data_IF_651497502322
#
_entry.id   IF_651497502322
#
_cell.length_a   1.000
_cell.length_b   1.000
_cell.length_c   1.000
_cell.angle_alpha   90.00
_cell.angle_beta   90.00
_cell.angle_gamma   90.00
#
_symmetry.space_group_name_H-M   'P 1'
#
loop_
_entity.id
_entity.type
_entity.pdbx_description
1 polymer ?
#
# COMPACT_ATOMS: atom_id res chain seq x y z
N UNK A 1 -32.05 18.82 -55.57
CA UNK A 1 -30.90 19.61 -55.21
C UNK A 1 -31.40 19.67 -54.00
N UNK A 2 -30.75 19.35 -53.04
CA UNK A 2 -30.76 19.73 -51.27
C UNK A 2 -29.89 18.49 -50.51
N UNK A 3 -28.49 19.16 -51.09
CA UNK A 3 -27.60 18.22 -50.14
C UNK A 3 -27.44 18.79 -48.76
N UNK A 4 -27.71 17.72 -47.97
CA UNK A 4 -27.21 18.14 -46.51
C UNK A 4 -26.07 17.80 -46.08
N UNK A 5 -24.99 18.51 -46.38
CA UNK A 5 -23.82 17.90 -45.24
C UNK A 5 -24.17 17.67 -44.41
N UNK A 6 -23.19 16.76 -43.94
CA UNK A 6 -23.55 15.81 -42.44
C UNK A 6 -22.39 17.27 -41.18
N UNK A 7 -22.58 18.13 -40.43
CA UNK A 7 -22.25 18.75 -39.61
C UNK A 7 -20.78 17.92 -38.76
N UNK A 8 -19.88 18.27 -39.58
CA UNK A 8 -18.51 17.72 -38.71
C UNK A 8 -18.78 17.99 -36.83
N UNK A 9 -18.49 16.91 -36.73
CA UNK A 9 -18.07 16.97 -35.10
C UNK A 9 -16.80 17.35 -35.02
N UNK A 10 -16.21 18.43 -34.10
CA UNK A 10 -15.47 19.00 -33.79
C UNK A 10 -14.88 17.92 -32.32
N UNK A 11 -13.79 17.12 -32.96
CA UNK A 11 -13.14 15.97 -31.69
C UNK A 11 -13.29 16.67 -30.32
N UNK A 12 -13.73 16.65 -29.19
CA UNK A 12 -13.49 16.84 -27.51
C UNK A 12 -11.79 17.23 -27.50
N UNK A 13 -11.85 17.85 -27.16
CA UNK A 13 -10.25 18.11 -26.73
C UNK A 13 -10.40 17.50 -26.13
N UNK A 14 -9.05 16.30 -25.69
CA UNK A 14 -9.10 15.42 -25.24
C UNK A 14 -8.15 15.78 -23.81
N UNK A 15 -8.48 15.82 -22.82
CA UNK A 15 -8.38 16.18 -21.47
C UNK A 15 -7.16 15.22 -20.77
N UNK A 16 -6.14 15.75 -20.63
CA UNK A 16 -5.02 14.86 -20.20
C UNK A 16 -5.15 14.04 -19.34
N UNK A 17 -4.80 12.46 -18.89
CA UNK A 17 -5.25 11.72 -18.29
C UNK A 17 -5.15 12.02 -16.82
N UNK A 18 -5.55 11.90 -15.30
CA UNK A 18 -5.33 12.26 -14.25
C UNK A 18 -3.96 12.33 -14.08
N UNK A 19 -3.04 11.23 -14.30
CA UNK A 19 -1.93 11.13 -14.26
C UNK A 19 -0.99 11.86 -14.57
N UNK A 20 -1.16 12.38 -15.85
CA UNK A 20 -0.60 13.47 -16.49
C UNK A 20 -0.69 15.13 -16.09
N UNK A 21 -1.68 15.26 -15.38
CA UNK A 21 -2.10 16.36 -14.70
C UNK A 21 -1.06 16.38 -12.84
N UNK A 22 -1.39 15.52 -12.36
CA UNK A 22 -0.70 14.87 -11.59
C UNK A 22 0.99 15.26 -11.61
N UNK A 23 1.41 15.10 -12.83
CA UNK A 23 2.95 14.97 -13.03
C UNK A 23 2.99 16.77 -13.32
N UNK A 24 2.42 17.58 -14.34
CA UNK A 24 2.44 18.81 -14.36
C UNK A 24 1.85 19.66 -13.65
N UNK A 25 1.05 19.60 -12.95
CA UNK A 25 0.69 20.62 -11.78
C UNK A 25 0.84 20.64 -10.29
N UNK A 26 1.54 19.45 -10.37
CA UNK A 26 2.25 19.44 -8.73
C UNK A 26 3.73 20.03 -8.90
N UNK A 27 3.74 21.05 -7.92
CA UNK A 27 5.12 21.50 -7.36
C UNK A 27 6.08 20.51 -6.94
N UNK A 28 6.47 19.91 -7.70
CA UNK A 28 7.48 18.31 -7.21
C UNK A 28 8.84 19.18 -6.72
N UNK A 29 9.66 20.46 -7.14
CA UNK A 29 10.44 20.66 -6.37
C UNK A 29 10.36 21.43 -4.65
N UNK A 30 9.13 21.92 -4.79
CA UNK A 30 8.85 22.45 -3.35
C UNK A 30 8.50 21.36 -2.44
N UNK A 31 8.39 20.38 -3.09
CA UNK A 31 7.67 19.32 -1.62
C UNK A 31 8.95 18.29 -1.04
N UNK A 32 9.06 18.34 0.25
CA UNK A 32 10.41 17.72 0.98
C UNK A 32 10.01 15.80 0.92
N UNK A 33 10.93 15.54 0.75
CA UNK A 33 11.35 14.10 0.81
C UNK A 33 12.23 13.80 1.90
N UNK A 34 12.48 11.94 2.55
CA UNK A 34 13.54 11.77 3.25
C UNK A 34 15.08 12.28 2.91
N UNK A 35 15.23 12.82 1.89
CA UNK A 35 16.40 13.08 0.91
C UNK A 35 16.68 14.60 0.39
N UNK A 36 15.59 15.34 0.54
CA UNK A 36 15.67 16.68 0.09
C UNK A 36 14.34 16.90 -0.72
N UNK A 37 14.58 17.59 -1.95
CA UNK A 37 13.36 17.90 -2.34
C UNK A 37 12.63 16.76 -3.26
N UNK A 38 11.67 16.70 -3.80
CA UNK A 38 10.70 15.87 -4.93
C UNK A 38 10.97 16.22 -6.08
N UNK A 39 12.49 16.98 -6.44
CA UNK A 39 12.27 17.51 -8.38
C UNK A 39 12.77 16.34 -9.05
N UNK A 40 13.26 14.99 -8.50
CA UNK A 40 13.64 13.71 -8.98
C UNK A 40 12.20 12.66 -9.77
N UNK A 41 10.97 13.44 -8.67
CA UNK A 41 10.04 12.48 -8.34
C UNK A 41 9.67 12.15 -10.48
N UNK A 42 8.97 13.71 -10.97
CA UNK A 42 8.11 13.52 -12.05
C UNK A 42 8.90 12.36 -13.26
N UNK A 43 9.95 12.44 -13.03
CA UNK A 43 11.02 11.28 -14.09
C UNK A 43 11.14 9.82 -13.63
N UNK A 44 10.99 9.94 -12.31
CA UNK A 44 10.84 8.33 -11.82
C UNK A 44 9.29 7.83 -12.00
N UNK A 45 8.92 8.54 -11.56
CA UNK A 45 6.99 7.99 -12.04
C UNK A 45 6.43 8.35 -13.48
N UNK A 46 7.30 9.07 -14.12
CA UNK A 46 6.80 8.74 -15.35
C UNK A 46 7.35 7.32 -15.94
N UNK A 47 8.54 7.04 -15.50
CA UNK A 47 9.31 5.61 -15.96
C UNK A 47 8.38 4.49 -15.61
N UNK A 48 7.12 4.80 -14.22
CA UNK A 48 6.72 3.34 -14.12
C UNK A 48 5.85 2.72 -15.19
N UNK A 49 5.48 3.60 -16.33
CA UNK A 49 4.94 3.31 -16.93
C UNK A 49 5.41 2.51 -18.24
N UNK A 50 6.83 2.39 -18.24
CA UNK A 50 7.99 2.40 -19.44
C UNK A 50 7.63 0.89 -19.89
N UNK A 51 7.54 0.47 -20.79
CA UNK A 51 7.68 -0.96 -21.20
C UNK A 51 8.42 -1.94 -21.07
N UNK A 52 9.65 -1.04 -20.83
CA UNK A 52 10.69 -2.30 -20.15
C UNK A 52 11.03 -3.05 -18.87
N UNK A 53 10.88 -4.07 -18.38
CA UNK A 53 10.89 -4.18 -16.80
C UNK A 53 11.33 -3.55 -16.17
N UNK A 54 13.28 -3.67 -16.95
CA UNK A 54 14.21 -3.11 -15.62
C UNK A 54 13.79 -1.52 -15.54
N UNK A 55 13.55 -0.88 -16.56
CA UNK A 55 13.20 0.48 -16.17
C UNK A 55 11.93 0.88 -15.22
N UNK A 56 10.77 -0.09 -15.58
CA UNK A 56 9.68 -0.47 -14.53
C UNK A 56 10.32 -0.72 -12.99
N UNK A 57 11.16 -1.38 -12.63
CA UNK A 57 11.37 -2.31 -11.35
C UNK A 57 12.97 -1.23 -10.99
N UNK A 58 13.60 -0.69 -11.92
CA UNK A 58 14.13 0.82 -11.15
C UNK A 58 13.62 1.69 -10.75
N UNK A 59 12.52 2.40 -11.36
CA UNK A 59 11.38 3.41 -11.57
C UNK A 59 10.54 3.39 -10.25
N UNK A 60 10.09 2.01 -9.63
CA UNK A 60 9.52 1.34 -8.56
C UNK A 60 10.24 1.84 -7.43
N UNK A 61 11.52 1.34 -7.45
CA UNK A 61 12.42 1.46 -6.35
C UNK A 61 12.66 3.01 -5.65
N UNK A 62 13.06 3.67 -7.15
CA UNK A 62 13.46 5.10 -6.92
C UNK A 62 12.20 6.62 -6.87
N UNK A 63 10.90 5.87 -7.20
CA UNK A 63 10.08 7.15 -7.01
C UNK A 63 9.64 6.36 -5.48
N UNK A 64 9.45 5.12 -5.21
CA UNK A 64 8.51 5.35 -4.00
C UNK A 64 9.64 5.39 -2.84
N UNK A 65 10.77 4.66 -3.26
CA UNK A 65 11.98 4.57 -2.53
C UNK A 65 12.45 6.44 -1.70
N UNK A 66 12.01 6.99 -2.89
CA UNK A 66 12.25 8.85 -2.21
C UNK A 66 11.16 9.42 -2.07
N UNK A 67 9.78 8.80 -1.70
CA UNK A 67 9.01 9.01 -0.20
C UNK A 67 8.94 8.07 1.03
N UNK A 68 9.80 7.04 0.98
CA UNK A 68 9.81 5.93 1.83
C UNK A 68 10.40 6.48 3.08
N UNK A 69 10.41 6.56 4.00
CA UNK A 69 11.22 6.42 5.25
C UNK A 69 11.22 6.49 6.42
N UNK A 70 11.26 5.42 7.38
CA UNK A 70 10.96 5.49 8.64
C UNK A 70 9.63 5.51 9.10
N UNK A 71 8.80 5.35 8.56
CA UNK A 71 7.23 5.04 8.63
C UNK A 71 6.60 6.73 8.63
N UNK A 72 7.07 7.66 7.68
CA UNK A 72 6.69 9.14 7.84
C UNK A 72 6.62 9.14 6.83
N UNK A 73 5.37 10.03 6.66
CA UNK A 73 4.64 10.78 5.04
C UNK A 73 4.84 11.90 5.53
N UNK A 74 5.93 12.42 4.45
CA UNK A 74 6.32 13.52 3.45
C UNK A 74 5.52 14.63 2.72
N UNK A 75 5.67 15.46 2.15
CA UNK A 75 5.05 16.57 1.70
C UNK A 75 4.83 15.87 0.02
N UNK A 76 5.80 15.07 -0.49
CA UNK A 76 5.96 14.62 -1.68
C UNK A 76 5.06 12.95 -1.59
N UNK A 77 4.47 12.52 -0.66
CA UNK A 77 3.90 11.09 -0.42
C UNK A 77 2.70 11.28 -0.99
N UNK A 78 2.26 12.47 -0.70
CA UNK A 78 0.48 12.22 -0.71
C UNK A 78 0.52 12.44 -2.48
N UNK A 79 0.90 13.64 -3.15
CA UNK A 79 0.69 13.28 -4.98
C UNK A 79 1.58 12.31 -5.45
N UNK A 80 2.40 11.80 -4.67
CA UNK A 80 2.35 10.35 -5.49
C UNK A 80 1.62 9.26 -4.95
N UNK A 81 0.78 9.21 -3.94
CA UNK A 81 -0.24 8.30 -3.57
C UNK A 81 -1.17 8.39 -4.50
N UNK A 82 -1.44 9.75 -4.81
CA UNK A 82 -2.62 10.09 -5.70
C UNK A 82 -2.16 9.71 -7.50
N UNK A 83 -0.79 10.12 -7.94
CA UNK A 83 -0.28 9.53 -9.35
C UNK A 83 -0.33 8.14 -8.83
N UNK A 84 0.30 7.15 -7.94
CA UNK A 84 -0.15 5.39 -7.73
C UNK A 84 -1.42 5.21 -8.27
N UNK A 85 -2.37 5.71 -7.38
CA UNK A 85 -3.84 5.72 -7.69
C UNK A 85 -4.70 5.75 -8.96
N UNK A 86 -4.13 7.37 -9.87
CA UNK A 86 -4.19 7.03 -11.14
C UNK A 86 -4.10 6.44 -11.78
N UNK A 87 -2.62 5.68 -11.77
CA UNK A 87 -2.26 4.62 -12.92
C UNK A 87 -2.20 3.06 -12.24
N UNK A 88 -3.14 2.80 -11.30
CA UNK A 88 -3.14 1.17 -10.88
C UNK A 88 -3.84 0.78 -12.20
N UNK A 89 -4.98 0.77 -12.62
CA UNK A 89 -5.46 -0.03 -13.85
C UNK A 89 -4.98 0.64 -15.01
N UNK A 90 -3.58 1.06 -15.39
CA UNK A 90 -3.58 1.11 -16.42
C UNK A 90 -2.71 -0.19 -17.14
N UNK A 91 -2.92 -0.28 -18.04
CA UNK A 91 -2.56 -1.82 -18.81
C UNK A 91 -0.75 -2.20 -18.61
N UNK A 92 0.61 -1.28 -18.57
CA UNK A 92 1.46 -0.79 -18.52
C UNK A 92 1.67 -1.36 -16.89
N UNK A 93 0.85 -1.24 -15.59
CA UNK A 93 1.07 -1.85 -14.67
C UNK A 93 1.24 -3.44 -14.21
N UNK A 94 0.09 -3.96 -15.51
CA UNK A 94 -0.19 -5.50 -15.34
C UNK A 94 0.90 -6.43 -15.30
N UNK A 95 2.11 -5.24 -16.37
CA UNK A 95 3.70 -6.60 -16.22
C UNK A 95 4.46 -6.21 -15.12
N UNK A 96 5.33 -7.37 -14.98
CA UNK A 96 6.74 -6.91 -14.16
C UNK A 96 7.49 -7.93 -14.43
N UNK A 97 8.80 -7.67 -13.81
CA UNK A 97 9.83 -9.26 -13.28
C UNK A 97 10.48 -8.51 -12.17
N UNK A 98 10.87 -9.07 -11.19
CA UNK A 98 11.70 -8.70 -10.48
C UNK A 98 12.35 -9.96 -9.94
N UNK A 99 13.85 -10.13 -10.23
CA UNK A 99 14.72 -11.13 -9.46
C UNK A 99 15.62 -9.51 -8.65
N UNK A 100 15.45 -10.27 -7.42
CA UNK A 100 17.14 -10.08 -6.56
C UNK A 100 17.55 -10.95 -6.13
N UNK A 101 17.99 -12.37 -6.75
CA UNK A 101 18.90 -13.12 -5.79
C UNK A 101 19.08 -14.18 -7.03
N UNK A 102 19.02 -14.39 -8.63
CA UNK A 102 19.53 -15.18 -9.15
C UNK A 102 19.28 -16.02 -9.30
N UNK A 103 18.00 -16.04 -8.48
CA UNK A 103 17.25 -18.01 -8.61
C UNK A 103 15.97 -17.62 -8.61
N UNK A 104 15.41 -17.26 -10.19
CA UNK A 104 13.76 -17.72 -10.06
C UNK A 104 13.13 -17.31 -9.58
N UNK A 105 12.95 -15.79 -8.91
CA UNK A 105 11.99 -15.16 -8.46
C UNK A 105 10.72 -14.91 -9.42
N UNK A 106 9.75 -15.13 -8.75
CA UNK A 106 7.97 -14.90 -9.68
C UNK A 106 7.78 -13.40 -9.62
N UNK A 107 7.74 -13.45 -11.23
CA UNK A 107 7.14 -12.39 -11.67
C UNK A 107 6.57 -11.38 -10.91
N UNK A 108 7.04 -10.31 -10.14
CA UNK A 108 6.34 -9.50 -9.02
C UNK A 108 5.52 -8.51 -10.61
N UNK A 109 4.55 -8.08 -10.63
CA UNK A 109 3.81 -7.11 -11.70
C UNK A 109 4.47 -5.71 -10.71
N UNK A 110 4.72 -4.88 -11.79
CA UNK A 110 4.38 -3.60 -11.01
C UNK A 110 3.28 -3.08 -10.15
N UNK A 111 2.13 -3.20 -10.91
CA UNK A 111 0.79 -3.22 -10.01
C UNK A 111 0.73 -3.95 -8.08
N UNK A 112 1.17 -5.29 -7.98
CA UNK A 112 1.51 -5.75 -6.97
C UNK A 112 2.27 -4.58 -6.09
N UNK A 113 3.31 -4.24 -6.31
CA UNK A 113 4.63 -2.86 -5.91
C UNK A 113 4.05 -1.79 -5.79
N UNK A 114 2.94 -1.52 -6.56
CA UNK A 114 2.28 0.19 -6.18
C UNK A 114 1.17 -0.43 -5.84
N UNK A 115 0.57 -1.39 -5.12
CA UNK A 115 -0.34 -2.08 -4.17
C UNK A 115 -0.35 -2.05 -2.48
N UNK A 116 0.87 -2.79 -2.53
CA UNK A 116 1.76 -3.01 -1.05
C UNK A 116 2.30 -1.62 -0.66
N UNK A 117 2.82 -0.98 -1.72
CA UNK A 117 2.88 0.85 -1.61
C UNK A 117 2.02 1.51 -0.63
N UNK A 118 0.91 1.30 -1.49
CA UNK A 118 -0.05 2.18 -0.73
C UNK A 118 -0.44 1.33 0.36
N UNK A 119 -0.55 0.28 0.83
CA UNK A 119 -0.68 -0.50 1.85
C UNK A 119 -0.25 -0.23 2.89
N UNK A 120 1.46 -0.32 2.46
CA UNK A 120 2.78 0.07 3.84
C UNK A 120 2.28 1.82 4.06
N UNK A 121 1.88 2.78 3.19
CA UNK A 121 1.45 4.20 3.65
C UNK A 121 0.36 4.77 4.21
N UNK A 122 -0.57 3.87 3.54
CA UNK A 122 -1.79 3.99 4.56
C UNK A 122 -2.30 3.50 5.77
N UNK A 123 -1.13 2.41 6.19
CA UNK A 123 -0.82 1.53 7.53
C UNK A 123 -0.10 2.76 8.48
N UNK A 124 0.84 3.41 7.71
CA UNK A 124 1.47 4.50 8.72
C UNK A 124 0.50 5.60 8.93
N UNK A 125 -0.42 6.06 8.11
CA UNK A 125 -1.33 6.69 8.33
C UNK A 125 -2.72 6.34 8.77
N UNK A 126 -3.01 5.02 9.60
CA UNK A 126 -4.21 4.36 10.16
C UNK A 126 -4.43 4.93 11.29
N UNK A 127 -5.32 5.05 11.87
CA UNK A 127 -6.67 5.53 13.34
C UNK A 127 -5.26 5.03 14.12
N UNK A 128 -5.08 4.13 14.60
CA UNK A 128 -4.42 3.26 15.61
C UNK A 128 -2.80 4.43 15.34
N UNK A 129 -2.17 4.15 14.51
CA UNK A 129 -0.56 5.23 14.62
C UNK A 129 -0.97 6.43 15.04
N UNK A 130 -2.09 7.28 14.33
CA UNK A 130 -2.45 8.64 14.77
C UNK A 130 -2.68 8.39 16.17
N UNK A 131 -3.88 7.49 17.01
CA UNK A 131 -4.08 7.70 18.23
C UNK A 131 -2.68 7.68 19.37
N UNK A 132 -1.63 6.60 18.93
CA UNK A 132 -0.43 6.60 19.28
C UNK A 132 0.71 7.87 19.28
N UNK A 133 0.63 8.64 18.19
CA UNK A 133 1.46 9.48 17.75
C UNK A 133 0.31 10.38 18.78
N UNK A 134 -0.65 10.78 18.74
CA UNK A 134 -1.19 12.08 19.55
C UNK A 134 -0.85 11.44 20.98
N UNK A 135 -1.21 10.62 21.69
CA UNK A 135 -0.81 10.02 23.16
C UNK A 135 0.57 10.66 23.61
N UNK A 136 1.66 10.43 22.53
CA UNK A 136 3.21 10.86 22.61
C UNK A 136 3.07 12.49 22.63
N UNK A 137 2.85 12.81 21.24
CA UNK A 137 3.10 14.40 20.60
C UNK A 137 1.71 15.33 21.50
N UNK A 138 1.10 14.76 21.71
CA UNK A 138 0.02 15.56 22.49
C UNK A 138 -1.35 15.89 21.00
N UNK A 139 -2.67 16.17 21.64
CA UNK A 139 -3.90 15.69 20.93
C UNK A 139 -3.69 17.10 19.18
N UNK A 140 -2.77 17.76 19.25
CA UNK A 140 -2.29 18.79 18.33
C UNK A 140 -1.61 17.71 17.05
N UNK A 141 -1.27 17.09 16.85
CA UNK A 141 -0.50 15.96 16.15
C UNK A 141 -0.79 16.25 14.87
N UNK A 142 -2.04 16.02 14.53
CA UNK A 142 -2.88 16.17 13.20
C UNK A 142 -2.54 17.87 12.45
N UNK A 143 -2.57 18.67 13.33
CA UNK A 143 -2.14 20.30 13.11
C UNK A 143 -0.79 19.96 12.45
N UNK A 144 0.37 19.54 13.86
CA UNK A 144 1.78 19.46 13.05
C UNK A 144 1.64 19.02 12.30
N UNK A 145 1.00 17.81 11.46
CA UNK A 145 1.95 16.84 10.36
C UNK A 145 0.60 16.98 9.20
N UNK A 146 0.83 18.46 8.68
CA UNK A 146 -0.80 18.63 7.49
C UNK A 146 -0.96 17.10 6.15
N UNK A 147 0.74 16.40 6.53
CA UNK A 147 0.57 15.53 5.17
C UNK A 147 0.30 14.16 5.99
N UNK A 148 0.20 13.89 6.75
CA UNK A 148 -0.68 12.66 7.27
C UNK A 148 -2.46 13.02 7.14
N UNK A 149 -2.88 14.17 7.54
CA UNK A 149 -4.15 14.83 7.41
C UNK A 149 -4.58 14.59 6.15
N UNK A 150 -3.37 15.34 5.28
CA UNK A 150 -3.68 15.32 3.66
C UNK A 150 -3.74 13.58 3.18
N UNK A 151 -3.11 12.71 3.11
CA UNK A 151 -2.96 11.74 2.66
C UNK A 151 -4.91 10.84 3.58
N UNK A 152 -4.88 10.89 4.49
CA UNK A 152 -6.06 10.50 5.68
C UNK A 152 -7.46 10.90 4.79
N UNK A 153 -7.61 11.88 4.40
CA UNK A 153 -8.29 12.56 3.42
C UNK A 153 -8.66 12.25 2.17
N UNK A 154 -7.49 12.01 1.67
CA UNK A 154 -7.67 10.94 0.51
C UNK A 154 -8.11 9.90 0.23
N UNK A 155 -7.87 9.14 1.28
CA UNK A 155 -8.42 7.58 1.85
C UNK A 155 -9.95 7.03 0.54
N UNK A 156 -10.73 8.02 0.41
CA UNK A 156 -12.04 7.85 -0.37
C UNK A 156 -11.48 7.70 -1.94
N UNK A 157 -10.61 8.34 -2.38
CA UNK A 157 -10.21 8.82 -3.62
C UNK A 157 -9.69 7.58 -4.43
N UNK A 158 -8.36 7.44 -2.84
CA UNK A 158 -7.11 6.12 -3.23
C UNK A 158 -7.82 4.93 -2.87
N UNK A 159 -9.07 4.73 -2.21
CA UNK A 159 -10.25 3.60 -2.49
C UNK A 159 -10.79 3.08 -3.06
N UNK A 160 -11.27 4.12 -3.68
CA UNK A 160 -11.87 4.37 -5.06
C UNK A 160 -11.12 3.25 -6.64
N UNK A 161 -9.92 3.94 -6.58
CA UNK A 161 -8.64 3.03 -7.43
C UNK A 161 -8.36 1.59 -7.23
N UNK A 162 -8.35 1.22 -5.84
CA UNK A 162 -7.70 0.20 -4.60
C UNK A 162 -9.01 -0.64 -5.60
N UNK A 163 -10.33 -0.50 -5.02
CA UNK A 163 -11.58 -1.53 -4.90
C UNK A 163 -11.67 -2.32 -6.62
N UNK A 164 -11.19 -1.66 -7.31
CA UNK A 164 -11.27 -2.45 -8.70
C UNK A 164 -10.01 -3.32 -9.14
N UNK A 165 -9.48 -3.93 -8.12
CA UNK A 165 -8.54 -5.15 -8.21
C UNK A 165 -8.54 -5.86 -6.69
N UNK A 166 -10.26 -5.60 -5.96
CA UNK A 166 -10.22 -6.72 -5.07
C UNK A 166 -11.03 -8.02 -5.83
N UNK A 167 -11.28 -7.88 -6.76
CA UNK A 167 -11.85 -9.18 -7.82
C UNK A 167 -10.87 -9.04 -8.35
N UNK A 168 -9.85 -9.21 -8.72
CA UNK A 168 -8.90 -9.68 -9.38
C UNK A 168 -8.33 -10.95 -9.77
N UNK A 169 -8.43 -12.07 -11.09
CA UNK A 169 -8.17 -13.10 -10.83
C UNK A 169 -6.43 -13.67 -10.37
N UNK A 170 -5.57 -12.98 -10.51
CA UNK A 170 -4.72 -12.86 -10.16
C UNK A 170 -4.73 -12.72 -8.18
N UNK A 171 -4.31 -13.88 -7.19
CA UNK A 171 -4.46 -13.68 -5.90
C UNK A 171 -3.45 -12.62 -5.60
N UNK A 172 -2.36 -12.58 -6.36
CA UNK A 172 -1.41 -11.64 -5.10
C UNK A 172 -2.21 -9.93 -5.73
N UNK A 173 -2.41 -9.79 -6.85
CA UNK A 173 -3.00 -8.47 -6.57
C UNK A 173 -4.09 -8.41 -5.82
N UNK A 174 -4.94 -9.24 -5.87
CA UNK A 174 -6.02 -9.54 -4.81
C UNK A 174 -5.96 -8.92 -3.07
N UNK A 175 -5.09 -9.78 -2.65
CA UNK A 175 -4.53 -10.14 -1.57
C UNK A 175 -3.75 -8.77 -1.20
N UNK A 176 -2.97 -8.05 -2.24
CA UNK A 176 -2.59 -6.73 -2.39
C UNK A 176 -3.54 -5.33 -2.38
N UNK A 177 -4.38 -5.91 -2.89
CA UNK A 177 -5.56 -4.82 -3.10
C UNK A 177 -6.37 -5.16 -1.60
N UNK A 178 -6.46 -6.13 -1.34
CA UNK A 178 -6.90 -6.20 0.44
C UNK A 178 -6.32 -5.55 1.16
N UNK A 179 -5.36 -5.38 1.64
CA UNK A 179 -4.57 -5.15 2.49
C UNK A 179 -4.08 -3.41 2.18
N UNK A 180 -4.48 -2.85 0.67
CA UNK A 180 -4.44 -1.59 0.83
C UNK A 180 -5.61 -1.19 1.37
N UNK A 181 -6.61 -1.81 1.01
CA UNK A 181 -8.20 -1.12 1.24
C UNK A 181 -8.41 -1.33 2.84
N UNK A 182 -8.25 -2.14 3.84
CA UNK A 182 -8.43 -2.18 5.20
C UNK A 182 -7.76 -0.69 5.99
N UNK A 183 -6.70 -0.24 6.00
CA UNK A 183 -6.68 0.82 6.51
C UNK A 183 -7.48 2.40 5.83
N UNK A 184 -7.44 2.17 4.70
CA UNK A 184 -8.20 3.11 3.99
C UNK A 184 -10.01 3.47 4.25
N UNK A 185 -10.41 1.89 4.44
CA UNK A 185 -11.39 1.85 4.87
C UNK A 185 -12.07 2.76 6.65
N UNK A 186 -10.75 3.06 6.99
CA UNK A 186 -11.44 3.81 8.11
C UNK A 186 -11.55 5.12 8.17
N UNK A 187 -11.52 5.52 6.85
CA UNK A 187 -12.21 6.96 6.74
C UNK A 187 -13.55 6.62 6.91
N UNK A 188 -14.52 7.59 7.48
CA UNK A 188 -15.52 7.56 7.75
C UNK A 188 -17.12 7.07 6.65
N UNK A 189 -16.50 8.21 5.75
CA UNK A 189 -17.41 8.04 4.01
C UNK A 189 -17.06 6.39 3.76
N UNK A 190 -15.95 5.85 4.39
CA UNK A 190 -16.05 4.36 3.49
C UNK A 190 -16.22 2.95 4.30
N UNK A 191 -16.99 3.59 5.49
CA UNK A 191 -17.48 2.42 6.64
C UNK A 191 -18.99 1.62 5.53
N UNK A 192 -19.53 1.89 4.77
CA UNK A 192 -20.64 1.02 4.28
C UNK A 192 -19.74 -0.24 3.06
N UNK A 193 -18.36 -0.12 2.83
CA UNK A 193 -17.94 -0.84 2.50
C UNK A 193 -17.31 -1.83 3.11
N UNK A 194 -17.20 -1.87 4.34
CA UNK A 194 -16.68 -2.88 5.38
C UNK A 194 -16.62 -4.16 5.00
N UNK A 195 -18.59 -4.74 4.99
CA UNK A 195 -19.08 -5.80 4.98
C UNK A 195 -18.88 -6.09 3.09
N UNK A 196 -17.78 -5.30 2.26
CA UNK A 196 -17.80 -6.14 0.68
C UNK A 196 -16.17 -6.48 1.44
N UNK A 197 -15.32 -6.06 2.19
CA UNK A 197 -13.92 -6.49 2.15
C UNK A 197 -14.15 -7.67 3.57
N UNK A 198 -14.77 -7.83 3.85
CA UNK A 198 -15.05 -9.12 5.00
C UNK A 198 -14.85 -10.13 3.84
N UNK A 199 -15.89 -10.59 2.93
CA UNK A 199 -15.57 -11.30 2.08
C UNK A 199 -14.23 -11.68 1.49
N UNK A 200 -13.62 -10.62 1.27
CA UNK A 200 -12.37 -10.71 0.56
C UNK A 200 -11.01 -11.46 1.91
N UNK A 201 -11.10 -10.60 2.94
CA UNK A 201 -10.74 -10.95 4.27
C UNK A 201 -10.71 -12.56 4.12
N UNK A 202 -11.64 -13.13 4.62
CA UNK A 202 -12.12 -14.57 4.50
C UNK A 202 -11.48 -15.45 3.58
N UNK A 203 -11.48 -14.97 2.82
CA UNK A 203 -11.09 -15.69 1.31
C UNK A 203 -9.74 -15.59 1.62
N UNK A 204 -8.86 -14.80 2.20
CA UNK A 204 -7.25 -14.01 2.19
C UNK A 204 -6.77 -15.00 2.96
N UNK A 205 -7.56 -14.73 4.52
CA UNK A 205 -7.66 -15.99 5.27
C UNK A 205 -7.59 -17.69 5.56
N UNK A 206 -8.44 -17.80 4.32
CA UNK A 206 -8.51 -19.24 4.15
C UNK A 206 -6.83 -19.88 3.30
N UNK A 207 -6.29 -19.38 2.30
CA UNK A 207 -5.36 -19.48 1.21
C UNK A 207 -3.95 -18.74 2.07
N UNK A 208 -3.82 -17.90 2.81
CA UNK A 208 -2.28 -17.27 2.75
C UNK A 208 -2.11 -17.19 4.47
N UNK A 209 -0.67 -17.62 4.21
CA UNK A 209 -0.22 -18.59 5.52
C UNK A 209 0.64 -17.33 6.00
N UNK A 210 1.33 -16.44 5.44
CA UNK A 210 1.80 -15.38 5.99
C UNK A 210 1.67 -14.54 7.23
N UNK A 211 2.11 -14.55 8.82
CA UNK A 211 1.38 -14.41 9.60
C UNK A 211 1.29 -12.91 9.51
N UNK A 212 2.00 -12.12 9.62
CA UNK A 212 1.84 -10.43 9.38
C UNK A 212 0.55 -9.94 8.56
N UNK A 213 0.12 -10.56 7.52
CA UNK A 213 -0.60 -9.94 6.50
C UNK A 213 -1.88 -10.75 7.15
N UNK A 214 -1.91 -12.11 8.12
CA UNK A 214 -3.08 -12.74 8.62
C UNK A 214 -3.42 -11.52 9.69
N UNK A 215 -2.26 -11.25 10.43
CA UNK A 215 -3.19 -10.56 11.47
C UNK A 215 -3.48 -9.10 11.43
N UNK A 216 -3.01 -8.59 10.44
CA UNK A 216 -3.48 -7.20 9.74
C UNK A 216 -4.91 -7.16 9.33
N UNK A 217 -5.36 -8.71 9.26
CA UNK A 217 -6.75 -9.24 8.27
C UNK A 217 -7.25 -9.46 9.59
N UNK A 218 -6.96 -9.99 10.35
CA UNK A 218 -7.86 -10.94 11.51
C UNK A 218 -8.06 -9.47 12.66
N UNK A 219 -7.09 -8.19 12.82
CA UNK A 219 -7.18 -7.08 13.59
C UNK A 219 -7.96 -6.49 12.76
N UNK A 220 -8.41 -6.18 11.41
CA UNK A 220 -9.43 -5.64 10.73
C UNK A 220 -10.80 -6.29 11.06
N UNK A 221 -11.14 -7.44 10.63
CA UNK A 221 -12.08 -8.49 10.83
C UNK A 221 -12.79 -7.86 12.50
N UNK A 222 -12.03 -7.93 13.62
CA UNK A 222 -12.20 -7.88 14.68
C UNK A 222 -12.58 -6.52 15.11
N UNK A 223 -11.84 -5.28 14.46
CA UNK A 223 -12.33 -4.05 15.05
C UNK A 223 -13.92 -3.98 13.88
N UNK A 224 -13.81 -4.32 12.99
CA UNK A 224 -15.50 -4.32 12.45
C UNK A 224 -16.35 -4.65 13.31
N UNK A 225 -16.11 -6.02 13.90
CA UNK A 225 -17.26 -6.67 15.16
C UNK A 225 -17.07 -7.62 14.54
N UNK A 226 -16.66 -8.38 13.51
CA UNK A 226 -16.69 -10.19 13.35
C UNK A 226 -15.85 -11.21 13.80
N UNK A 227 -16.57 -11.92 14.77
CA UNK A 227 -15.60 -13.38 14.91
C UNK A 227 -14.74 -14.00 14.25
N UNK A 228 -13.21 -13.74 14.76
CA UNK A 228 -12.39 -13.93 14.23
C UNK A 228 -11.65 -15.79 14.39
N UNK A 229 -12.47 -16.53 15.04
CA UNK A 229 -11.80 -17.90 15.90
C UNK A 229 -12.21 -18.63 15.45
N UNK A 230 -13.20 -18.68 14.21
CA UNK A 230 -13.04 -20.26 13.16
C UNK A 230 -12.15 -19.79 12.31
N UNK A 231 -11.46 -18.45 12.24
CA UNK A 231 -10.40 -18.10 10.65
C UNK A 231 -8.83 -18.25 11.24
N UNK A 232 -8.86 -17.84 12.42
CA UNK A 232 -7.38 -18.44 12.81
C UNK A 232 -6.86 -19.40 12.45
N UNK A 233 -5.44 -19.74 12.30
CA UNK A 233 -4.45 -21.11 12.37
C UNK A 233 -4.07 -21.00 14.03
N UNK A 234 -3.36 -22.10 14.05
CA UNK A 234 -2.58 -22.59 14.83
C UNK A 234 -1.48 -21.22 15.21
N UNK A 235 -0.94 -20.84 14.07
CA UNK A 235 0.11 -19.95 14.77
C UNK A 235 -0.24 -18.42 14.95
N UNK A 236 -1.73 -18.36 14.46
CA UNK A 236 -2.21 -16.98 14.73
C UNK A 236 -2.31 -16.89 16.24
N UNK A 237 -2.90 -18.17 16.69
CA UNK A 237 -3.56 -18.85 18.20
C UNK A 237 -2.29 -18.89 19.13
N UNK A 238 -0.99 -18.65 18.62
CA UNK A 238 0.43 -19.30 19.47
C UNK A 238 0.90 -17.49 19.44
N UNK A 239 0.64 -16.82 18.35
CA UNK A 239 1.33 -15.60 18.46
C UNK A 239 0.26 -14.52 19.44
N UNK A 240 -1.15 -14.60 19.54
CA UNK A 240 -1.72 -13.84 20.64
C UNK A 240 -1.28 -14.60 21.74
N UNK A 241 -1.05 -15.68 22.48
CA UNK A 241 -1.26 -16.47 23.56
C UNK A 241 0.15 -15.94 24.04
N UNK A 242 0.12 -15.44 25.50
CA UNK A 242 1.73 -14.60 26.04
C UNK A 242 2.77 -15.74 26.56
N UNK A 243 1.92 -16.91 26.71
CA UNK A 243 2.16 -18.17 27.25
C UNK A 243 3.08 -18.89 26.44
N UNK A 244 2.31 -19.05 25.39
CA UNK A 244 3.33 -19.62 24.06
C UNK A 244 4.11 -18.89 23.62
N UNK A 245 4.38 -17.56 23.31
CA UNK A 245 5.75 -16.93 23.06
C UNK A 245 6.38 -17.25 24.38
N UNK A 246 6.30 -17.50 25.20
CA UNK A 246 6.83 -17.69 26.47
C UNK A 246 7.70 -19.31 26.57
N UNK A 247 7.18 -20.24 26.20
CA UNK A 247 7.02 -21.74 25.64
C UNK A 247 8.06 -21.46 24.85
N UNK A 248 7.62 -20.77 23.51
CA UNK A 248 8.36 -20.76 22.51
C UNK A 248 10.07 -20.41 22.56
N UNK A 249 10.22 -19.32 22.90
CA UNK A 249 11.27 -18.79 23.63
C UNK A 249 12.44 -19.56 24.33
N UNK A 250 11.49 -20.64 25.73
CA UNK A 250 12.17 -21.08 26.27
C UNK A 250 12.59 -21.96 25.49
N UNK A 251 12.21 -22.85 24.62
CA UNK A 251 12.46 -23.81 23.53
C UNK A 251 13.74 -23.27 22.64
N UNK A 252 13.77 -22.15 21.84
CA UNK A 252 14.69 -21.38 21.44
C UNK A 252 16.01 -21.81 22.44
N UNK A 253 15.51 -21.41 23.89
CA UNK A 253 17.38 -20.83 24.23
C UNK A 253 17.45 -22.44 25.06
N UNK A 254 17.41 -23.51 24.90
CA UNK A 254 17.33 -24.67 25.50
C UNK A 254 18.65 -25.60 24.42
N UNK A 255 18.80 -24.82 23.02
CA UNK A 255 19.79 -25.41 21.58
C UNK A 255 20.92 -25.19 22.00
N UNK A 256 21.54 -24.68 22.86
CA UNK A 256 23.22 -23.90 22.19
C UNK A 256 23.57 -23.32 23.30
N UNK A 257 24.27 -24.84 24.20
CA UNK A 257 24.86 -24.39 25.77
C UNK A 257 25.79 -25.42 25.26
N UNK A 258 27.10 -24.26 24.70
CA UNK A 258 28.27 -24.69 24.89
C UNK A 258 29.11 -23.49 25.17
N UNK A 259 29.40 -23.48 26.31
CA UNK A 259 30.08 -22.35 27.27
C UNK A 259 31.81 -22.86 26.87
N UNK A 260 32.39 -22.51 26.14
CA UNK A 260 33.94 -22.41 26.87
C UNK A 260 34.41 -21.31 27.00
N UNK A 261 35.66 -21.10 28.16
CA UNK A 261 35.50 -20.28 28.78
C UNK A 261 37.03 -19.90 28.08
N UNK A 262 37.51 -18.04 28.24
CA UNK A 262 38.26 -17.43 27.48
C UNK A 262 39.63 -17.86 28.42
N UNK A 263 40.63 -18.00 27.91
CA UNK A 263 42.00 -17.89 28.56
C UNK A 263 42.33 -16.88 28.89
N UNK A 264 42.74 -16.29 29.76
CA UNK A 264 43.79 -15.16 30.63
C UNK A 264 45.04 -14.54 29.36
#
# INVERSE_FOLDING_TARGET
MTSSHPRTDTPHRDEPPLSQKLLHDTGWASLGTPSGTGEALPAALERLLATEPDIKATAVREALGAVTHQNTIYEATVPVAMYVAAILGHPATATGGFDQSGERAPHYSTRVALLNWLSATAHDADDETVTIAERVCGNTFLDECPEIRAFRDLRPTIYSAVRQHLGHDNAEVRDAALLAAIPLSEHPALAPHRDELVGHARRLLATNTDRHTRNRVLDALHAWGHNTRGLENADDIAARDPRVRQVAARGSWAGGGHSEAPPF
#
